data_IF_769729091044
#
_entry.id   IF_769729091044
#
_cell.length_a   1.000
_cell.length_b   1.000
_cell.length_c   1.000
_cell.angle_alpha   90.00
_cell.angle_beta   90.00
_cell.angle_gamma   90.00
#
_symmetry.space_group_name_H-M   'P 1'
#
loop_
_entity.id
_entity.type
_entity.pdbx_description
1 polymer ?
#
# COMPACT_ATOMS: atom_id res chain seq x y z
N UNK A 1 9.81 13.82 5.84
CA UNK A 1 8.74 13.59 5.44
C UNK A 1 7.74 14.27 5.46
N UNK A 2 7.29 14.99 4.52
CA UNK A 2 6.51 16.05 3.90
C UNK A 2 5.07 15.79 3.58
N UNK A 3 4.53 14.89 3.13
CA UNK A 3 2.97 14.28 3.28
C UNK A 3 2.21 13.37 3.99
N UNK A 4 3.20 12.12 4.29
CA UNK A 4 3.21 10.91 5.19
C UNK A 4 2.38 11.39 6.74
N UNK A 5 2.57 12.30 6.87
CA UNK A 5 2.61 12.82 8.28
C UNK A 5 0.82 13.83 8.22
N UNK A 6 0.49 13.68 6.91
CA UNK A 6 -0.64 14.51 6.81
C UNK A 6 -2.36 13.45 7.10
N UNK A 7 -2.95 14.00 7.27
CA UNK A 7 -4.78 12.92 7.23
C UNK A 7 -4.98 13.08 5.63
N UNK A 8 -5.86 11.94 6.19
CA UNK A 8 -6.15 11.28 4.02
C UNK A 8 -7.06 12.81 3.59
N UNK A 9 -7.71 13.13 4.55
CA UNK A 9 -9.02 14.29 4.00
C UNK A 9 -7.71 15.21 3.46
N UNK A 10 -6.60 15.58 4.18
CA UNK A 10 -5.95 16.77 4.22
C UNK A 10 -5.15 16.21 2.20
N UNK A 11 -4.47 15.00 2.26
CA UNK A 11 -3.83 14.59 1.20
C UNK A 11 -4.54 15.06 -0.01
N UNK A 12 -5.97 14.20 0.49
CA UNK A 12 -7.34 14.09 -0.62
C UNK A 12 -7.74 15.52 -1.56
N UNK A 13 -7.46 16.60 -0.62
CA UNK A 13 -7.74 17.98 -0.97
C UNK A 13 -6.43 18.44 -1.24
N UNK A 14 -5.12 18.60 -1.26
CA UNK A 14 -4.05 18.39 -1.98
C UNK A 14 -4.17 17.74 -3.29
N UNK A 15 -4.64 16.87 -3.46
CA UNK A 15 -4.34 16.06 -4.29
C UNK A 15 -5.65 16.31 -5.72
N UNK A 16 -6.51 16.93 -5.11
CA UNK A 16 -8.02 17.50 -5.80
C UNK A 16 -7.82 19.11 -6.03
N UNK A 17 -6.52 19.84 -5.10
CA UNK A 17 -5.99 20.84 -6.19
C UNK A 17 -4.91 21.11 -7.03
N UNK A 18 -5.00 19.93 -7.13
CA UNK A 18 -3.20 19.41 -7.91
C UNK A 18 -1.61 20.04 -6.85
N UNK A 19 -1.88 20.79 -6.05
CA UNK A 19 -0.89 20.48 -4.98
C UNK A 19 0.06 20.01 -4.89
N UNK A 20 -0.14 18.87 -5.02
CA UNK A 20 0.81 17.66 -4.72
C UNK A 20 0.15 16.59 -5.89
N UNK A 21 1.04 15.44 -6.58
CA UNK A 21 0.57 14.45 -7.34
C UNK A 21 0.48 13.10 -6.86
N UNK A 22 -0.71 12.08 -7.35
CA UNK A 22 -0.50 10.80 -6.69
C UNK A 22 0.78 10.51 -6.59
N UNK A 23 1.80 10.73 -7.90
CA UNK A 23 3.03 10.27 -8.15
C UNK A 23 4.05 10.78 -7.15
N UNK A 24 3.86 11.75 -6.22
CA UNK A 24 5.07 12.29 -5.20
C UNK A 24 4.76 11.61 -4.29
N UNK A 25 3.43 11.56 -3.77
CA UNK A 25 3.17 10.83 -2.72
C UNK A 25 3.22 9.06 -2.89
N UNK A 26 3.01 8.53 -3.89
CA UNK A 26 3.73 7.12 -3.83
C UNK A 26 4.78 6.94 -4.09
N UNK A 27 5.48 7.99 -4.44
CA UNK A 27 7.39 7.74 -4.37
C UNK A 27 7.70 8.25 -3.13
N UNK A 28 7.41 9.31 -2.29
CA UNK A 28 7.27 9.25 -0.52
C UNK A 28 7.45 8.42 0.16
N UNK A 29 6.34 7.71 0.17
CA UNK A 29 5.78 6.70 0.41
C UNK A 29 6.57 5.14 0.44
N UNK A 30 7.24 5.05 -0.84
CA UNK A 30 8.24 3.77 -1.31
C UNK A 30 9.78 4.23 -0.33
N UNK A 31 10.20 5.36 -0.35
CA UNK A 31 11.20 5.94 -0.13
C UNK A 31 11.08 5.61 1.69
N UNK A 32 10.05 5.74 2.07
CA UNK A 32 10.09 5.77 3.49
C UNK A 32 9.82 4.22 3.98
N UNK A 33 9.38 3.00 2.93
CA UNK A 33 8.92 1.79 3.32
C UNK A 33 10.47 1.51 2.94
N UNK A 34 11.71 1.83 2.19
CA UNK A 34 12.55 1.06 1.97
C UNK A 34 13.50 1.48 3.26
N UNK A 35 13.43 2.85 3.86
CA UNK A 35 14.03 3.52 4.87
C UNK A 35 14.18 2.42 6.55
N UNK A 36 12.41 2.28 7.00
CA UNK A 36 11.59 1.34 7.92
C UNK A 36 12.21 0.14 7.66
N UNK A 37 12.38 -0.48 6.03
CA UNK A 37 12.64 -1.97 6.41
C UNK A 37 13.93 -2.28 6.43
N UNK A 38 15.02 -1.23 6.18
CA UNK A 38 16.67 -1.37 6.56
C UNK A 38 16.35 -1.37 7.85
N UNK A 39 15.90 -0.16 8.64
CA UNK A 39 16.32 -0.57 10.62
C UNK A 39 14.48 -1.63 11.02
N UNK A 40 13.58 -1.68 10.56
CA UNK A 40 12.63 -2.64 11.73
C UNK A 40 12.35 -3.97 10.49
N UNK A 41 12.97 -4.29 9.33
CA UNK A 41 12.37 -5.59 8.75
C UNK A 41 10.84 -5.29 8.67
N UNK A 42 10.20 -4.53 8.21
CA UNK A 42 8.75 -4.34 8.30
C UNK A 42 8.12 -4.66 7.60
N UNK A 43 8.38 -4.91 5.87
CA UNK A 43 7.82 -5.37 5.11
C UNK A 43 7.66 -6.76 4.65
N UNK A 44 6.83 -7.34 4.12
CA UNK A 44 7.46 -8.59 3.38
C UNK A 44 7.75 -8.52 1.84
N UNK A 45 6.93 -7.55 1.14
CA UNK A 45 7.28 -6.58 -0.38
C UNK A 45 7.11 -5.09 0.05
N UNK A 46 7.89 -4.75 -0.72
CA UNK A 46 7.64 -3.20 -1.35
C UNK A 46 7.42 -3.28 -2.98
N UNK A 47 6.56 -2.56 -3.04
CA UNK A 47 5.87 -2.57 -4.52
C UNK A 47 6.65 -1.57 -5.15
N UNK A 48 7.81 -1.28 -5.98
CA UNK A 48 8.52 0.10 -6.34
C UNK A 48 7.81 0.00 -7.55
N UNK A 49 6.71 -0.86 -8.02
CA UNK A 49 6.59 -0.50 -9.72
C UNK A 49 5.02 -0.30 -9.28
N UNK A 50 4.73 0.50 -8.23
CA UNK A 50 3.50 0.92 -7.68
C UNK A 50 2.76 2.11 -8.82
N UNK A 51 1.89 2.20 -9.45
CA UNK A 51 1.74 3.60 -10.15
C UNK A 51 0.57 4.00 -9.62
N UNK A 52 0.24 5.57 -10.58
CA UNK A 52 -0.62 6.01 -9.65
C UNK A 52 -2.03 6.15 -10.56
N UNK A 53 -3.00 6.16 -9.72
CA UNK A 53 -4.68 6.24 -10.08
C UNK A 53 -5.23 7.73 -10.40
N UNK A 54 -6.42 7.88 -11.22
CA UNK A 54 -6.87 8.79 -11.50
C UNK A 54 -7.84 9.19 -10.26
N UNK A 55 -7.51 10.79 -9.62
CA UNK A 55 -7.82 11.31 -9.06
C UNK A 55 -9.37 11.85 -9.06
N UNK A 56 -10.55 11.34 -7.96
CA UNK A 56 -11.56 10.99 -8.14
C UNK A 56 -12.78 11.89 -6.64
N UNK A 57 -13.97 11.46 -6.58
CA UNK A 57 -14.17 12.47 -5.68
C UNK A 57 -14.79 11.46 -4.36
N UNK A 58 -13.96 10.09 -4.31
CA UNK A 58 -13.67 9.00 -3.41
C UNK A 58 -12.41 9.87 -2.48
N UNK A 59 -12.43 9.90 -1.31
CA UNK A 59 -11.07 10.44 0.06
C UNK A 59 -10.15 9.85 -0.29
N UNK A 60 -10.13 8.65 -0.73
CA UNK A 60 -9.15 7.52 -1.09
C UNK A 60 -8.01 7.33 -2.46
N UNK A 61 -8.38 8.77 -3.27
CA UNK A 61 -8.32 8.02 -4.18
C UNK A 61 -7.11 8.95 -4.57
N UNK A 62 -5.77 7.93 -5.19
CA UNK A 62 -4.79 8.40 -5.37
C UNK A 62 -4.01 8.00 -3.75
N UNK A 63 -4.53 7.66 -2.86
CA UNK A 63 -3.64 7.52 -1.11
C UNK A 63 -2.60 6.25 -1.30
N UNK A 64 -1.57 6.32 -1.03
CA UNK A 64 -0.77 4.94 -1.12
C UNK A 64 -0.93 4.49 1.00
N UNK A 65 -1.07 3.56 0.71
CA UNK A 65 -1.19 2.18 1.80
C UNK A 65 -0.54 1.31 2.03
N UNK A 66 -0.18 0.60 3.11
CA UNK A 66 0.18 -0.56 3.12
C UNK A 66 -1.24 -1.58 3.87
N UNK A 67 -0.46 -2.97 3.56
CA UNK A 67 -1.75 -3.77 3.36
C UNK A 67 -0.74 -4.96 3.98
N UNK A 68 -1.75 -5.46 4.99
CA UNK A 68 -1.33 -6.79 5.68
C UNK A 68 -0.79 -8.23 5.42
N UNK A 69 0.08 -8.81 5.58
CA UNK A 69 0.89 -9.69 4.64
C UNK A 69 -0.69 -11.13 4.08
N UNK A 70 -1.82 -11.12 5.25
CA UNK A 70 -2.79 -11.77 5.25
C UNK A 70 -3.41 -11.53 4.15
N UNK A 71 -3.71 -10.43 4.06
CA UNK A 71 -4.80 -10.17 2.57
C UNK A 71 -4.16 -11.01 1.33
N UNK A 72 -4.94 -11.69 0.84
CA UNK A 72 -4.74 -11.92 -0.42
C UNK A 72 -5.14 -11.36 -1.50
N UNK A 73 -3.99 -10.55 -2.30
CA UNK A 73 -3.59 -9.73 -3.35
C UNK A 73 -3.37 -10.11 -4.46
N UNK A 74 -4.37 -10.32 -5.86
CA UNK A 74 -3.94 -11.27 -7.03
C UNK A 74 -2.43 -10.49 -7.32
N UNK A 75 -1.83 -11.33 -8.02
CA UNK A 75 -0.58 -11.31 -8.72
C UNK A 75 0.51 -10.95 -7.61
N UNK A 76 0.43 -10.75 -6.05
CA UNK A 76 1.22 -10.05 -5.29
C UNK A 76 1.22 -11.21 -3.81
N UNK A 77 3.14 -11.61 -3.64
CA UNK A 77 3.08 -12.26 -2.90
C UNK A 77 1.98 -11.88 -1.44
N UNK A 78 1.64 -13.25 -0.74
CA UNK A 78 1.16 -13.31 0.10
C UNK A 78 1.09 -14.51 0.75
N UNK A 79 1.85 -14.34 2.18
CA UNK A 79 2.51 -15.01 2.76
C UNK A 79 2.22 -15.67 4.46
N UNK A 80 1.61 -14.35 4.44
CA UNK A 80 1.18 -14.76 6.54
C UNK A 80 1.96 -14.31 7.09
N UNK A 81 3.07 -14.31 6.67
CA UNK A 81 4.95 -14.35 7.18
C UNK A 81 4.97 -15.62 7.92
N UNK A 82 4.82 -16.54 6.92
CA UNK A 82 4.98 -17.86 6.96
C UNK A 82 5.70 -18.78 5.78
N UNK A 83 6.59 -18.92 6.42
CA UNK A 83 7.90 -20.50 5.65
C UNK A 83 6.94 -21.16 4.45
N UNK A 84 5.58 -22.06 5.45
CA UNK A 84 4.72 -22.58 4.25
C UNK A 84 3.92 -21.86 2.82
N UNK A 85 3.61 -20.82 3.25
CA UNK A 85 3.21 -19.68 2.18
C UNK A 85 4.18 -19.11 1.31
N UNK A 86 5.74 -18.86 1.37
CA UNK A 86 6.91 -17.83 1.28
C UNK A 86 6.47 -17.62 -0.20
N UNK A 87 6.34 -18.43 -1.33
CA UNK A 87 6.14 -18.61 -2.91
C UNK A 87 4.60 -18.19 -2.70
N UNK A 88 3.98 -17.98 -2.23
CA UNK A 88 2.47 -18.48 -2.60
C UNK A 88 1.82 -17.10 -3.31
N UNK A 89 1.69 -17.09 -4.45
CA UNK A 89 1.17 -15.37 -4.94
C UNK A 89 -0.43 -15.96 -5.42
N UNK A 90 -1.22 -15.23 -5.16
CA UNK A 90 -2.87 -15.54 -5.05
C UNK A 90 -3.38 -14.90 -6.22
N UNK A 91 -3.86 -15.68 -7.08
CA UNK A 91 -4.96 -15.41 -8.16
C UNK A 91 -6.42 -14.53 -8.23
N UNK A 92 -6.76 -13.96 -6.82
CA UNK A 92 -7.61 -13.16 -6.37
C UNK A 92 -7.37 -11.86 -5.52
N UNK A 93 -8.40 -11.33 -5.22
CA UNK A 93 -8.15 -10.26 -3.87
C UNK A 93 -9.02 -10.85 -3.27
N UNK A 94 -8.93 -10.48 -2.17
CA UNK A 94 -9.29 -10.45 -1.02
C UNK A 94 -10.17 -9.45 -0.81
N UNK A 95 -11.86 -9.38 -0.04
CA UNK A 95 -13.10 -8.35 -0.40
C UNK A 95 -12.30 -7.17 -0.20
N UNK A 96 -11.65 -7.00 1.45
CA UNK A 96 -11.40 -5.61 1.96
C UNK A 96 -10.29 -4.98 0.64
N UNK A 97 -9.26 -5.59 0.18
CA UNK A 97 -8.11 -5.02 -0.74
C UNK A 97 -8.84 -4.47 -2.26
N UNK A 98 -9.86 -5.65 -2.47
CA UNK A 98 -10.78 -5.16 -3.54
C UNK A 98 -11.34 -3.64 -3.40
N UNK A 99 -12.41 -3.63 -2.65
CA UNK A 99 -12.76 -2.76 -2.01
C UNK A 99 -12.02 -1.19 -2.01
N UNK A 100 -10.81 -1.22 -1.45
CA UNK A 100 -9.76 -0.32 -1.51
C UNK A 100 -9.23 0.23 -2.76
N UNK A 101 -9.35 -0.70 -3.38
CA UNK A 101 -8.41 -0.71 -4.98
C UNK A 101 -9.55 0.21 -5.87
N UNK A 102 -10.69 -0.21 -5.97
CA UNK A 102 -11.37 -0.07 -6.52
C UNK A 102 -12.09 1.91 -5.88
N UNK A 103 -11.74 2.33 -4.90
CA UNK A 103 -11.93 3.18 -4.10
C UNK A 103 -10.83 4.49 -4.82
N UNK A 104 -9.72 3.64 -5.44
CA UNK A 104 -8.47 4.57 -5.84
C UNK A 104 -7.55 4.47 -4.99
N UNK A 105 -7.41 3.47 -4.53
CA UNK A 105 -5.75 4.05 -2.97
C UNK A 105 -5.08 2.29 -3.85
N UNK A 106 -3.64 2.97 -3.79
CA UNK A 106 -2.50 2.41 -4.12
C UNK A 106 -1.92 1.60 -2.74
N UNK A 107 -2.14 0.41 -3.43
CA UNK A 107 -1.17 -0.42 -2.51
C UNK A 107 0.39 -0.56 -2.58
N UNK A 108 1.18 0.00 -1.49
CA UNK A 108 3.00 0.55 -1.99
C UNK A 108 3.70 -0.89 -0.86
N UNK A 109 3.25 -1.86 -0.57
CA UNK A 109 3.38 -2.51 0.50
C UNK A 109 3.01 -3.52 1.00
N UNK A 110 3.39 -5.04 1.82
CA UNK A 110 2.73 -6.18 2.33
C UNK A 110 3.53 -6.09 3.81
N UNK A 111 2.90 -5.48 4.69
CA UNK A 111 3.15 -5.41 6.25
C UNK A 111 3.70 -6.94 6.75
N UNK A 112 4.80 -7.10 7.29
CA UNK A 112 4.94 -8.22 8.50
C UNK A 112 4.00 -8.53 9.39
N UNK A 113 3.56 -9.62 9.48
CA UNK A 113 2.48 -10.07 11.01
C UNK A 113 3.34 -10.97 12.07
N UNK A 114 2.20 -11.17 12.07
CA UNK A 114 2.74 -12.83 13.35
C UNK A 114 2.21 -13.38 12.46
N UNK A 115 2.53 -14.78 12.24
CA UNK A 115 2.87 -16.07 11.59
C UNK A 115 1.23 -16.82 11.49
N UNK A 116 0.03 -16.29 10.48
CA UNK A 116 -1.13 -16.95 10.23
C UNK A 116 -2.01 -15.18 10.90
N UNK A 117 -1.61 -15.01 11.76
CA UNK A 117 -2.41 -13.80 12.52
C UNK A 117 -2.18 -14.22 13.92
N UNK A 118 -1.67 -15.17 14.75
CA UNK A 118 -1.77 -15.68 15.93
C UNK A 118 -0.65 -15.30 16.70
#
# INVERSE_FOLDING_TARGET
MKYMNLSIEELHELLKNGEVTSKELIEESLKLSHEVQEKYNAFVTILDDAKEMPITDNVLSGIPFGVKDNYSTKGVLSTGSSNTLKNYVPFFDATAYEKLKNAGAIMVNKTVMDEFGM
#
